data_IF_627452655651
#
_entry.id   IF_627452655651
#
_cell.length_a   1.000
_cell.length_b   1.000
_cell.length_c   1.000
_cell.angle_alpha   90.00
_cell.angle_beta   90.00
_cell.angle_gamma   90.00
#
_symmetry.space_group_name_H-M   'P 1'
#
loop_
_entity.id
_entity.type
_entity.pdbx_description
1 polymer ?
#
# COMPACT_ATOMS: atom_id res chain seq x y z
N UNK A 1 -34.36 11.91 -12.40
CA UNK A 1 -34.20 12.11 -11.29
C UNK A 1 -33.65 10.39 -12.14
N UNK A 2 -32.81 9.78 -11.06
CA UNK A 2 -32.27 8.57 -11.54
C UNK A 2 -33.10 7.91 -10.68
N UNK A 3 -33.49 6.65 -10.89
CA UNK A 3 -34.02 5.85 -10.17
C UNK A 3 -33.46 4.33 -9.88
N UNK A 4 -33.88 4.64 -8.17
CA UNK A 4 -32.66 3.97 -7.57
C UNK A 4 -33.30 2.53 -7.64
N UNK A 5 -32.20 2.29 -7.95
CA UNK A 5 -32.12 0.54 -7.94
C UNK A 5 -32.56 -0.67 -6.85
N UNK A 6 -33.31 -1.39 -7.02
CA UNK A 6 -33.87 -2.28 -5.63
C UNK A 6 -33.21 -2.63 -4.68
N UNK A 7 -31.55 -3.00 -5.13
CA UNK A 7 -30.66 -2.94 -4.12
C UNK A 7 -30.32 -1.65 -2.80
N UNK A 8 -30.56 -0.62 -3.65
CA UNK A 8 -30.34 0.62 -2.99
C UNK A 8 -31.64 1.01 -2.24
N UNK A 9 -32.85 0.80 -2.57
CA UNK A 9 -33.92 0.63 -1.76
C UNK A 9 -33.99 -0.11 -0.54
N UNK A 10 -32.92 -1.40 -0.41
CA UNK A 10 -33.56 -2.74 0.47
C UNK A 10 -32.05 -1.76 1.40
N UNK A 11 -31.13 -1.18 1.23
CA UNK A 11 -30.36 -0.49 1.68
C UNK A 11 -30.77 1.05 2.61
N UNK A 12 -31.16 1.68 2.05
CA UNK A 12 -31.63 3.30 2.66
C UNK A 12 -32.74 2.97 3.63
N UNK A 13 -33.57 1.52 3.48
CA UNK A 13 -34.86 1.14 4.19
C UNK A 13 -34.15 0.56 5.71
N UNK A 14 -32.99 -0.45 5.94
CA UNK A 14 -32.50 -0.81 6.54
C UNK A 14 -31.61 -0.04 7.41
N UNK A 15 -30.75 0.91 6.79
CA UNK A 15 -29.86 2.18 7.52
C UNK A 15 -31.09 3.02 8.16
N UNK A 16 -32.13 3.60 7.16
CA UNK A 16 -33.30 4.34 8.06
C UNK A 16 -33.99 3.53 9.41
N UNK A 17 -34.34 2.29 9.38
CA UNK A 17 -34.35 1.90 10.58
C UNK A 17 -33.41 1.43 11.97
N UNK A 18 -32.27 1.23 11.32
CA UNK A 18 -31.38 1.48 12.39
C UNK A 18 -30.96 2.99 12.98
N UNK A 19 -31.03 3.77 12.01
CA UNK A 19 -31.08 5.15 12.64
C UNK A 19 -31.66 5.53 13.62
N UNK A 20 -33.44 4.80 12.89
CA UNK A 20 -34.42 5.28 14.02
C UNK A 20 -34.19 4.22 15.15
N UNK A 21 -33.68 4.11 15.35
CA UNK A 21 -33.59 2.84 16.26
C UNK A 21 -34.96 1.50 16.72
N UNK A 22 -35.35 1.41 15.26
CA UNK A 22 -36.38 0.43 14.63
C UNK A 22 -35.56 -0.76 14.68
N UNK A 23 -34.05 -1.07 14.51
CA UNK A 23 -33.55 -1.91 14.39
C UNK A 23 -32.42 -1.74 15.58
N UNK A 24 -31.90 -2.61 16.44
CA UNK A 24 -31.23 -2.75 18.14
C UNK A 24 -30.07 -3.00 17.59
N UNK A 25 -28.66 -2.33 17.80
CA UNK A 25 -27.77 -3.24 17.76
C UNK A 25 -27.64 -4.57 18.12
N UNK A 26 -27.18 -5.41 17.31
CA UNK A 26 -27.20 -6.79 18.16
C UNK A 26 -28.66 -7.60 17.39
N UNK A 27 -29.41 -6.81 17.13
CA UNK A 27 -30.50 -7.35 16.58
C UNK A 27 -30.21 -8.18 14.92
N UNK A 28 -31.17 -9.21 15.01
CA UNK A 28 -31.18 -9.76 13.35
C UNK A 28 -31.83 -9.18 12.62
N UNK A 29 -31.45 -8.82 11.30
CA UNK A 29 -31.57 -8.47 9.97
C UNK A 29 -32.31 -9.45 9.02
N UNK A 30 -33.70 -9.53 8.62
CA UNK A 30 -34.44 -10.63 8.18
C UNK A 30 -33.61 -11.28 6.62
N UNK A 31 -33.89 -12.46 6.61
CA UNK A 31 -32.65 -13.17 6.14
C UNK A 31 -33.22 -12.96 4.47
N UNK A 32 -32.19 -13.03 3.62
CA UNK A 32 -32.10 -12.90 2.02
C UNK A 32 -33.19 -13.63 1.57
N UNK A 33 -34.01 -14.35 1.89
CA UNK A 33 -35.24 -14.92 1.34
C UNK A 33 -36.17 -14.11 1.73
N UNK A 34 -36.33 -13.61 3.06
CA UNK A 34 -37.75 -12.72 3.36
C UNK A 34 -37.58 -11.17 2.96
N UNK A 35 -36.19 -10.67 2.47
CA UNK A 35 -36.36 -9.38 2.01
C UNK A 35 -36.26 -9.21 0.43
N UNK A 36 -36.15 -10.67 -0.25
CA UNK A 36 -36.05 -11.13 -1.51
C UNK A 36 -37.80 -11.30 -1.34
N UNK A 37 -38.79 -11.90 -1.12
CA UNK A 37 -40.23 -11.96 -0.94
C UNK A 37 -40.62 -10.39 -0.80
N UNK A 38 -40.49 -9.28 -0.01
CA UNK A 38 -40.64 -8.39 0.28
C UNK A 38 -41.03 -7.12 -0.72
N UNK A 39 -39.14 -7.24 -0.78
CA UNK A 39 -38.90 -5.91 -2.18
C UNK A 39 -39.37 -6.47 -3.43
N UNK A 40 -40.08 -8.02 -3.96
CA UNK A 40 -39.99 -8.48 -5.20
C UNK A 40 -38.67 -8.73 -6.23
N UNK A 41 -37.47 -8.92 -5.24
CA UNK A 41 -36.56 -8.95 -6.13
C UNK A 41 -35.88 -10.61 -6.33
N UNK A 42 -34.92 -10.62 -6.70
CA UNK A 42 -34.17 -11.54 -6.69
C UNK A 42 -33.54 -12.05 -5.57
N UNK A 43 -33.01 -13.26 -5.36
CA UNK A 43 -31.92 -13.54 -3.98
C UNK A 43 -30.60 -12.74 -4.09
N UNK A 44 -30.12 -12.47 -5.46
CA UNK A 44 -28.94 -12.25 -5.25
C UNK A 44 -29.06 -10.57 -5.13
N UNK A 45 -30.16 -10.01 -5.95
CA UNK A 45 -30.22 -8.41 -5.27
C UNK A 45 -30.48 -7.78 -3.94
N UNK A 46 -31.10 -8.75 -3.11
CA UNK A 46 -31.00 -9.12 -1.32
C UNK A 46 -29.88 -9.46 -1.14
N UNK A 47 -29.00 -10.56 -1.56
CA UNK A 47 -27.65 -10.62 -0.75
C UNK A 47 -26.84 -9.26 -1.14
N UNK A 48 -27.00 -8.85 -2.60
CA UNK A 48 -26.09 -7.64 -2.92
C UNK A 48 -26.13 -6.55 -1.54
N UNK A 49 -27.12 -6.43 -1.27
CA UNK A 49 -27.47 -5.19 -0.46
C UNK A 49 -27.20 -5.42 0.97
N UNK A 50 -27.31 -6.96 1.18
CA UNK A 50 -26.92 -6.90 2.85
C UNK A 50 -25.26 -7.00 2.85
N UNK A 51 -24.91 -7.33 1.71
CA UNK A 51 -23.16 -7.23 1.23
C UNK A 51 -22.68 -6.07 1.34
N UNK A 52 -23.49 -5.40 1.19
CA UNK A 52 -22.90 -3.46 0.88
C UNK A 52 -23.32 -2.99 2.50
N UNK A 53 -24.44 -3.19 3.05
CA UNK A 53 -24.42 -2.96 4.68
C UNK A 53 -23.39 -3.94 5.38
N UNK A 54 -23.03 -4.89 5.14
CA UNK A 54 -22.14 -5.15 5.96
C UNK A 54 -20.46 -4.94 5.39
N UNK A 55 -20.40 -4.35 4.28
CA UNK A 55 -19.16 -3.42 3.50
C UNK A 55 -19.25 -1.91 4.50
N UNK A 56 -20.41 -1.26 4.79
CA UNK A 56 -20.69 -0.07 5.02
C UNK A 56 -20.77 -0.07 6.17
N UNK A 57 -20.49 -1.49 6.99
CA UNK A 57 -20.70 -1.26 8.68
C UNK A 57 -21.50 -1.06 9.23
N UNK A 58 -22.42 -1.12 9.12
CA UNK A 58 -23.83 -1.30 9.25
C UNK A 58 -24.91 -2.47 10.17
N UNK A 59 -23.81 -3.86 9.63
CA UNK A 59 -24.13 -5.12 9.90
C UNK A 59 -23.19 -5.91 9.84
N UNK A 60 -22.90 -6.73 10.44
CA UNK A 60 -22.09 -8.03 10.68
C UNK A 60 -22.77 -9.37 10.42
N UNK A 61 -21.81 -9.97 9.51
CA UNK A 61 -22.50 -11.49 9.37
C UNK A 61 -22.23 -13.06 10.26
N UNK A 62 -22.91 -13.46 11.15
CA UNK A 62 -22.72 -14.22 11.93
C UNK A 62 -22.58 -15.88 10.78
N UNK A 63 -22.20 -17.04 10.47
CA UNK A 63 -21.92 -18.02 9.79
C UNK A 63 -23.21 -18.53 10.43
N UNK A 64 -23.72 -19.26 9.15
CA UNK A 64 -25.52 -20.00 9.68
C UNK A 64 -26.22 -19.34 10.20
N UNK A 65 -25.83 -18.69 11.00
CA UNK A 65 -26.97 -17.65 11.73
C UNK A 65 -27.41 -16.51 10.99
N UNK A 66 -26.65 -15.44 10.03
CA UNK A 66 -26.92 -14.64 9.47
C UNK A 66 -26.72 -13.25 9.37
N UNK A 67 -27.42 -12.03 9.76
CA UNK A 67 -26.96 -10.70 9.38
C UNK A 67 -27.58 -10.01 10.68
N UNK A 68 -26.60 -8.97 11.18
CA UNK A 68 -27.06 -8.63 12.82
C UNK A 68 -26.53 -7.20 12.39
N UNK A 69 -27.10 -6.39 13.21
CA UNK A 69 -26.88 -4.89 13.39
C UNK A 69 -26.01 -4.77 14.20
N UNK A 70 -24.62 -3.91 13.22
CA UNK A 70 -23.58 -3.87 14.14
C UNK A 70 -23.75 -2.24 15.47
N UNK A 71 -23.27 -2.14 16.59
CA UNK A 71 -22.94 -1.22 16.98
C UNK A 71 -22.31 0.14 16.54
N UNK A 72 -23.39 0.98 16.13
CA UNK A 72 -22.81 2.20 15.35
C UNK A 72 -22.83 3.01 16.63
N UNK A 73 -21.33 3.43 16.85
CA UNK A 73 -21.00 4.11 18.11
C UNK A 73 -20.80 5.87 17.10
N UNK A 74 -22.03 6.12 16.85
CA UNK A 74 -22.35 7.91 16.62
C UNK A 74 -22.06 8.70 17.26
N UNK A 75 -21.30 8.19 18.49
CA UNK A 75 -20.69 9.07 20.07
C UNK A 75 -19.70 9.07 20.07
N UNK A 76 -18.27 8.37 18.96
CA UNK A 76 -17.58 8.93 19.10
C UNK A 76 -16.47 9.30 18.13
N UNK A 77 -16.29 10.88 18.43
CA UNK A 77 -15.11 11.86 17.96
C UNK A 77 -15.43 11.73 16.31
N UNK A 78 -16.20 13.23 16.45
CA UNK A 78 -15.86 13.92 14.75
C UNK A 78 -14.25 13.42 14.35
N UNK A 79 -14.32 12.42 13.70
CA UNK A 79 -13.09 12.36 13.05
C UNK A 79 -12.96 12.68 11.67
N UNK A 80 -12.38 13.48 12.14
CA UNK A 80 -12.24 14.32 10.47
C UNK A 80 -11.79 13.90 9.26
N UNK A 81 -13.51 13.77 8.67
CA UNK A 81 -13.38 12.80 7.74
C UNK A 81 -12.77 14.10 6.48
N UNK A 82 -11.64 13.74 6.13
CA UNK A 82 -11.18 14.45 5.36
C UNK A 82 -12.39 14.34 4.74
N UNK A 83 -12.83 15.26 3.22
CA UNK A 83 -14.13 14.15 2.57
C UNK A 83 -13.14 13.86 1.22
N UNK A 84 -12.74 12.64 1.15
CA UNK A 84 -12.38 12.23 0.50
C UNK A 84 -13.89 11.48 -0.29
N UNK A 85 -14.59 12.47 -1.02
CA UNK A 85 -15.59 12.42 -1.99
C UNK A 85 -15.20 11.03 -3.11
N UNK A 86 -16.15 10.88 -3.92
CA UNK A 86 -16.79 10.12 -5.22
C UNK A 86 -15.25 9.86 -5.81
N UNK A 87 -14.07 9.96 -5.53
CA UNK A 87 -12.60 9.45 -6.53
C UNK A 87 -12.31 8.09 -6.00
N UNK A 88 -13.13 7.94 -4.19
CA UNK A 88 -12.63 6.28 -3.63
C UNK A 88 -13.82 5.41 -4.11
N UNK A 89 -14.77 6.01 -4.85
CA UNK A 89 -15.89 4.80 -5.38
C UNK A 89 -14.74 4.70 -6.68
N UNK A 90 -14.82 5.51 -7.29
CA UNK A 90 -14.04 5.42 -8.84
C UNK A 90 -12.91 4.70 -8.87
N UNK A 91 -11.60 4.50 -7.91
CA UNK A 91 -11.02 4.01 -7.57
C UNK A 91 -11.43 2.24 -7.24
N UNK A 92 -12.29 2.06 -6.78
CA UNK A 92 -12.71 0.71 -5.92
C UNK A 92 -12.82 0.22 -7.58
N UNK A 93 -13.73 0.83 -8.23
CA UNK A 93 -14.69 -0.09 -9.23
C UNK A 93 -13.06 0.11 -10.44
N UNK A 94 -12.57 1.10 -10.57
CA UNK A 94 -11.47 0.79 -11.81
C UNK A 94 -10.54 -0.69 -11.20
N UNK A 95 -10.23 -0.45 -9.99
CA UNK A 95 -9.25 -1.59 -9.19
C UNK A 95 -10.12 -2.59 -9.49
N UNK A 96 -11.57 -2.59 -9.20
CA UNK A 96 -12.30 -4.37 -9.40
C UNK A 96 -12.32 -4.82 -11.15
N UNK A 97 -12.57 -3.66 -11.83
CA UNK A 97 -12.62 -3.91 -13.64
C UNK A 97 -10.75 -4.13 -13.75
N UNK A 98 -10.05 -3.63 -13.24
CA UNK A 98 -8.81 -4.23 -13.22
C UNK A 98 -8.20 -5.29 -12.41
N UNK A 99 -8.81 -5.61 -11.66
CA UNK A 99 -8.73 -7.25 -11.32
C UNK A 99 -9.21 -8.02 -12.01
N UNK A 100 -10.69 -7.84 -13.07
CA UNK A 100 -11.27 -9.29 -13.44
C UNK A 100 -10.65 -9.52 -14.73
N UNK A 101 -9.91 -8.32 -15.61
CA UNK A 101 -9.85 -8.08 -16.90
C UNK A 101 -8.31 -8.68 -16.55
N UNK A 102 -7.36 -8.82 -15.67
CA UNK A 102 -6.18 -9.19 -15.36
C UNK A 102 -6.49 -10.96 -14.91
N UNK A 103 -7.76 -11.77 -14.21
CA UNK A 103 -7.86 -12.37 -14.02
C UNK A 103 -8.71 -13.58 -14.83
N UNK A 104 -9.18 -13.33 -16.10
CA UNK A 104 -10.12 -13.64 -17.28
C UNK A 104 -9.18 -13.92 -18.26
N UNK A 105 -9.44 -15.53 -18.53
CA UNK A 105 -8.51 -16.20 -19.62
C UNK A 105 -7.09 -16.02 -19.27
N UNK A 106 -6.40 -15.36 -18.43
CA UNK A 106 -5.29 -15.84 -18.02
C UNK A 106 -4.31 -16.31 -16.81
N UNK A 107 -5.23 -17.23 -16.48
CA UNK A 107 -4.69 -18.17 -15.26
C UNK A 107 -3.80 -18.76 -15.68
N UNK A 108 -3.38 -19.09 -17.10
CA UNK A 108 -1.94 -20.08 -17.14
C UNK A 108 -0.81 -18.90 -17.01
N UNK A 109 -0.66 -18.18 -17.56
CA UNK A 109 -0.13 -16.85 -17.45
C UNK A 109 0.37 -16.62 -16.16
N UNK A 110 -0.56 -15.92 -15.37
CA UNK A 110 -0.36 -15.40 -14.20
C UNK A 110 -0.28 -16.65 -12.88
N UNK A 111 -0.74 -18.24 -12.59
CA UNK A 111 -0.18 -18.80 -11.88
C UNK A 111 0.58 -20.21 -12.46
N UNK A 112 0.86 -20.46 -13.61
CA UNK A 112 1.94 -21.05 -14.09
C UNK A 112 3.04 -20.93 -14.93
N UNK A 113 3.28 -19.60 -14.68
CA UNK A 113 4.55 -18.99 -15.03
C UNK A 113 5.74 -18.44 -14.41
N UNK A 114 6.70 -19.85 -13.99
CA UNK A 114 7.45 -19.27 -12.89
C UNK A 114 9.40 -19.16 -13.64
N UNK A 115 9.19 -18.77 -14.94
CA UNK A 115 10.52 -18.53 -15.01
C UNK A 115 11.16 -16.96 -15.23
N UNK A 116 10.54 -16.34 -14.21
CA UNK A 116 10.83 -14.80 -14.36
C UNK A 116 11.19 -14.20 -13.11
N UNK A 117 12.59 -14.76 -12.49
CA UNK A 117 12.62 -14.02 -10.80
C UNK A 117 12.51 -12.49 -10.70
N UNK A 118 12.73 -11.91 -11.73
CA UNK A 118 12.84 -10.47 -11.57
C UNK A 118 10.87 -9.75 -11.58
N UNK A 119 9.85 -10.64 -11.54
CA UNK A 119 8.57 -10.48 -11.90
C UNK A 119 8.29 -10.86 -13.51
N UNK A 120 6.43 -10.41 -13.45
CA UNK A 120 5.85 -10.70 -14.63
C UNK A 120 6.25 -9.45 -15.30
N UNK A 121 6.74 -9.72 -17.07
CA UNK A 121 7.07 -8.61 -17.84
C UNK A 121 6.40 -7.41 -18.05
N UNK A 122 4.93 -7.64 -18.12
CA UNK A 122 4.14 -6.74 -18.65
C UNK A 122 3.95 -5.67 -17.55
N UNK A 123 4.32 -6.63 -16.22
CA UNK A 123 4.29 -5.67 -14.73
C UNK A 123 5.39 -4.52 -15.30
N UNK A 124 6.61 -5.00 -15.24
CA UNK A 124 7.40 -4.11 -15.31
C UNK A 124 7.49 -3.35 -16.21
N UNK A 125 7.06 -3.83 -17.28
CA UNK A 125 6.78 -2.69 -18.23
C UNK A 125 5.80 -1.59 -18.04
N UNK A 126 4.92 -1.87 -17.22
CA UNK A 126 3.75 -0.85 -16.66
C UNK A 126 4.53 -0.33 -15.52
N UNK A 127 5.31 -0.72 -14.95
CA UNK A 127 6.55 -0.33 -13.85
C UNK A 127 7.12 0.96 -14.59
N UNK A 128 8.12 0.49 -15.65
CA UNK A 128 8.63 1.23 -16.37
C UNK A 128 7.96 2.71 -16.87
N UNK A 129 6.52 2.69 -17.54
CA UNK A 129 6.04 3.63 -18.05
C UNK A 129 5.60 4.86 -16.97
N UNK A 130 5.41 4.06 -15.29
CA UNK A 130 5.15 5.01 -14.26
C UNK A 130 6.21 6.01 -13.92
N UNK A 131 7.38 5.27 -14.09
CA UNK A 131 8.61 5.71 -13.84
C UNK A 131 9.00 6.67 -14.16
N UNK A 132 8.93 6.91 -15.98
CA UNK A 132 8.91 8.08 -16.43
C UNK A 132 8.16 9.39 -15.67
N UNK A 133 7.00 9.36 -14.99
CA UNK A 133 6.19 10.06 -14.79
C UNK A 133 6.80 11.11 -13.50
N UNK A 134 7.91 10.16 -12.67
CA UNK A 134 8.48 10.76 -11.84
C UNK A 134 9.74 10.73 -12.31
N UNK A 135 10.08 11.14 -13.45
CA UNK A 135 11.26 11.88 -13.94
C UNK A 135 12.84 9.91 -14.14
N UNK A 136 12.70 9.04 -13.48
CA UNK A 136 13.35 7.58 -13.79
C UNK A 136 13.03 7.22 -15.18
N UNK A 137 14.56 6.99 -15.71
CA UNK A 137 14.21 6.49 -16.82
C UNK A 137 15.21 5.36 -16.83
N UNK A 138 14.64 4.14 -16.87
CA UNK A 138 15.47 3.06 -16.84
C UNK A 138 14.44 1.76 -18.26
N UNK A 139 15.52 0.63 -18.72
CA UNK A 139 14.25 -0.20 -19.19
C UNK A 139 13.69 -1.74 -18.56
N UNK A 140 12.84 -2.03 -18.53
CA UNK A 140 11.99 -3.00 -17.86
C UNK A 140 13.16 -4.08 -17.22
N UNK A 141 14.17 -4.61 -18.34
CA UNK A 141 15.40 -5.78 -17.85
C UNK A 141 16.07 -5.04 -16.74
N UNK A 142 16.08 -4.03 -15.67
CA UNK A 142 16.56 -3.37 -14.99
C UNK A 142 16.04 -3.14 -13.24
N UNK A 143 14.61 -3.90 -13.59
CA UNK A 143 13.75 -3.45 -12.90
C UNK A 143 13.15 -5.03 -12.51
N UNK A 144 13.34 -4.93 -11.09
CA UNK A 144 12.98 -6.30 -10.03
C UNK A 144 11.64 -5.88 -9.33
N UNK A 145 10.79 -7.03 -9.33
CA UNK A 145 9.74 -7.07 -8.37
C UNK A 145 9.75 -7.53 -7.08
N UNK A 146 9.65 -6.86 -5.75
CA UNK A 146 9.70 -7.33 -4.40
C UNK A 146 8.53 -7.38 -3.93
N UNK A 147 8.56 -8.30 -2.77
CA UNK A 147 6.98 -8.22 -1.65
C UNK A 147 7.28 -7.09 -0.74
N UNK A 148 7.49 -5.53 -1.20
CA UNK A 148 7.74 -4.78 -0.76
C UNK A 148 9.08 -4.06 -0.49
N UNK A 149 9.52 -2.99 0.35
CA UNK A 149 10.57 -2.54 0.40
C UNK A 149 11.86 -3.79 1.55
N UNK A 150 10.97 -4.15 2.63
CA UNK A 150 11.79 -4.80 2.99
C UNK A 150 12.66 -6.10 2.53
N UNK A 151 11.93 -7.14 1.58
CA UNK A 151 12.50 -7.89 0.50
C UNK A 151 13.68 -6.94 0.02
N UNK A 152 13.53 -5.81 -0.79
CA UNK A 152 14.59 -5.36 -1.52
C UNK A 152 15.91 -5.25 -0.74
N UNK A 153 15.68 -4.64 0.46
CA UNK A 153 16.79 -4.32 1.48
C UNK A 153 17.30 -5.63 1.60
N UNK A 154 16.50 -6.55 2.35
CA UNK A 154 16.85 -8.05 2.28
C UNK A 154 18.33 -8.59 1.42
N UNK A 155 17.49 -8.27 0.42
CA UNK A 155 18.06 -8.88 -1.02
C UNK A 155 19.53 -8.16 -1.27
N UNK A 156 19.49 -6.48 -1.27
CA UNK A 156 20.35 -5.48 -1.66
C UNK A 156 21.82 -5.70 -0.37
N UNK A 157 21.55 -6.43 0.59
CA UNK A 157 21.95 -6.40 2.27
C UNK A 157 23.04 -7.37 2.00
N UNK A 158 22.14 -8.69 1.31
CA UNK A 158 22.93 -10.08 1.31
C UNK A 158 23.97 -10.69 -0.13
N UNK A 159 23.61 -9.73 -1.17
CA UNK A 159 24.15 -9.93 -2.52
C UNK A 159 26.11 -8.99 -2.22
N UNK A 160 26.88 -9.41 -3.05
CA UNK A 160 27.92 -9.04 -3.48
C UNK A 160 27.80 -7.77 -4.26
N UNK A 161 28.40 -6.47 -3.93
CA UNK A 161 28.65 -5.46 -4.84
C UNK A 161 29.87 -5.94 -5.81
N UNK A 162 29.74 -4.92 -6.36
CA UNK A 162 31.12 -5.20 -7.56
C UNK A 162 32.33 -4.48 -7.05
N UNK A 163 32.03 -3.48 -6.10
CA UNK A 163 33.28 -3.07 -5.18
C UNK A 163 33.95 -3.85 -4.12
N UNK A 164 33.05 -5.38 -4.26
CA UNK A 164 33.69 -6.13 -3.23
C UNK A 164 34.05 -5.39 -1.45
N UNK A 165 32.67 -4.64 -1.06
CA UNK A 165 32.92 -4.11 0.20
C UNK A 165 31.85 -3.98 0.36
N UNK A 166 31.87 -4.49 2.35
CA UNK A 166 30.53 -4.88 3.32
C UNK A 166 29.71 -3.85 4.11
N UNK A 167 30.38 -2.86 4.22
CA UNK A 167 30.23 -1.71 4.97
C UNK A 167 28.70 -1.22 4.81
N UNK A 168 27.50 -1.27 5.41
CA UNK A 168 26.23 -0.13 4.92
C UNK A 168 26.42 1.12 5.85
N UNK A 169 26.41 1.66 4.92
CA UNK A 169 26.21 3.29 5.93
C UNK A 169 25.14 3.59 5.36
N UNK A 170 23.99 4.06 6.67
CA UNK A 170 22.95 4.65 7.28
C UNK A 170 23.08 5.95 7.56
N UNK A 171 21.75 6.99 7.21
CA UNK A 171 21.53 8.07 8.08
C UNK A 171 20.96 7.45 9.61
N UNK A 172 21.11 8.77 10.48
CA UNK A 172 20.57 8.56 11.81
C UNK A 172 20.18 9.76 11.97
N UNK A 173 18.72 9.93 12.07
CA UNK A 173 17.82 9.19 12.40
C UNK A 173 17.21 8.44 10.81
N UNK A 174 16.46 7.48 11.02
CA UNK A 174 16.42 6.71 9.56
C UNK A 174 14.91 5.77 9.44
N UNK A 175 14.77 5.33 8.82
CA UNK A 175 13.45 4.31 9.09
C UNK A 175 13.61 3.01 9.44
N UNK A 176 13.63 2.88 10.82
CA UNK A 176 13.42 1.69 11.52
C UNK A 176 13.68 0.04 11.04
N UNK A 177 13.22 0.22 9.90
CA UNK A 177 13.60 -0.99 9.63
C UNK A 177 14.78 -1.47 9.14
N UNK A 178 14.91 -0.50 8.53
CA UNK A 178 17.00 -1.01 7.89
C UNK A 178 17.51 -0.77 9.29
N UNK A 179 17.43 -0.38 10.35
CA UNK A 179 18.04 -0.61 11.58
C UNK A 179 17.96 -2.03 12.26
N UNK A 180 16.66 -2.13 12.32
CA UNK A 180 16.04 -3.50 12.76
C UNK A 180 17.06 -4.89 11.85
N UNK A 181 17.10 -4.51 10.49
CA UNK A 181 17.88 -5.57 10.10
C UNK A 181 19.05 -5.87 10.28
N UNK A 182 19.75 -4.40 10.10
CA UNK A 182 21.29 -4.85 10.27
C UNK A 182 21.51 -5.41 11.42
N UNK A 183 20.98 -4.81 12.46
CA UNK A 183 20.98 -5.58 13.56
C UNK A 183 21.03 -7.31 13.97
N UNK A 184 19.74 -7.60 13.12
CA UNK A 184 19.20 -8.83 13.43
C UNK A 184 19.80 -9.98 12.08
N UNK A 185 20.83 -9.25 11.12
CA UNK A 185 21.21 -9.95 10.31
C UNK A 185 22.92 -9.92 10.68
N UNK A 186 23.24 -8.89 11.95
CA UNK A 186 24.28 -8.91 12.62
C UNK A 186 25.19 -8.54 11.12
N UNK A 187 24.86 -7.53 10.16
CA UNK A 187 26.07 -7.10 8.80
C UNK A 187 27.25 -5.98 9.93
N UNK A 188 27.94 -5.26 9.30
CA UNK A 188 28.57 -4.74 9.26
C UNK A 188 27.63 -2.98 8.98
N UNK A 189 27.74 -2.44 9.52
CA UNK A 189 27.52 -0.90 9.03
C UNK A 189 28.16 0.13 9.91
N UNK A 190 28.21 1.78 9.13
CA UNK A 190 28.11 2.80 9.81
C UNK A 190 26.84 3.84 9.90
N UNK A 191 27.22 4.57 10.31
CA UNK A 191 26.25 5.79 10.62
C UNK A 191 26.71 7.24 10.23
N UNK A 192 25.47 7.90 9.82
CA UNK A 192 25.30 9.47 9.60
C UNK A 192 24.87 10.24 10.55
N UNK A 193 25.07 11.37 11.02
CA UNK A 193 23.78 11.83 11.65
C UNK A 193 23.04 12.81 10.27
N UNK A 194 21.55 12.71 10.13
CA UNK A 194 20.72 13.23 9.49
C UNK A 194 19.76 14.35 10.50
N UNK A 195 20.29 15.53 10.24
CA UNK A 195 19.68 16.73 10.85
C UNK A 195 18.37 17.29 9.62
N UNK A 196 17.48 17.63 9.55
CA UNK A 196 16.61 18.87 9.12
C UNK A 196 17.52 19.41 8.01
N UNK A 197 18.69 20.25 8.16
CA UNK A 197 19.58 20.83 7.53
C UNK A 197 20.32 20.26 6.40
N UNK A 198 20.37 18.54 6.38
CA UNK A 198 21.02 17.72 5.26
C UNK A 198 21.86 17.30 6.34
N UNK A 199 23.07 16.54 5.85
CA UNK A 199 23.77 15.68 6.16
C UNK A 199 25.32 16.99 6.34
N UNK A 200 26.41 16.15 7.02
CA UNK A 200 27.53 17.03 7.28
C UNK A 200 28.52 16.05 5.94
N UNK A 201 28.94 16.63 4.50
CA UNK A 201 29.42 16.23 3.43
C UNK A 201 30.60 15.84 3.71
N UNK A 202 31.64 16.74 4.53
CA UNK A 202 32.52 16.06 4.85
C UNK A 202 32.83 15.16 5.75
N UNK A 203 32.03 14.69 6.79
CA UNK A 203 31.30 13.33 7.31
C UNK A 203 31.80 12.12 6.01
N UNK A 204 30.66 12.95 5.82
CA UNK A 204 30.41 11.86 4.42
C UNK A 204 31.46 11.48 3.59
N UNK A 205 32.47 12.24 3.12
CA UNK A 205 33.59 12.31 2.59
C UNK A 205 34.69 11.62 3.14
N UNK A 206 34.69 11.79 4.36
CA UNK A 206 35.80 10.92 5.30
C UNK A 206 35.30 9.65 5.46
N UNK A 207 34.25 9.38 5.75
CA UNK A 207 33.56 7.89 5.67
C UNK A 207 33.91 7.01 4.82
N UNK A 208 33.46 7.66 3.26
CA UNK A 208 33.66 7.19 1.75
C UNK A 208 35.12 6.44 1.78
N UNK A 209 36.17 7.66 2.17
CA UNK A 209 37.60 7.13 1.80
C UNK A 209 38.19 6.46 2.64
N UNK A 210 37.35 5.60 3.66
CA UNK A 210 37.84 4.37 4.35
C UNK A 210 37.82 3.52 3.49
N UNK A 211 37.16 3.24 2.34
CA UNK A 211 36.92 2.99 1.31
C UNK A 211 36.27 1.16 1.23
N UNK A 212 35.19 1.29 2.75
CA UNK A 212 34.67 -0.10 2.71
C UNK A 212 33.57 0.10 2.97
N UNK A 213 32.51 1.01 2.65
CA UNK A 213 31.49 1.48 2.25
C UNK A 213 30.62 0.52 1.10
N UNK A 214 29.91 -0.61 1.11
CA UNK A 214 29.26 -1.05 0.02
C UNK A 214 28.38 -0.55 -0.60
N UNK A 215 27.14 -0.01 0.05
CA UNK A 215 26.23 1.45 -0.05
C UNK A 215 25.87 1.91 0.79
N UNK A 216 24.83 2.99 0.53
CA UNK A 216 24.92 4.22 1.20
C UNK A 216 23.30 4.02 1.18
N UNK A 217 22.70 3.68 2.49
CA UNK A 217 20.82 4.01 2.57
C UNK A 217 20.63 5.29 3.06
N UNK A 218 19.94 6.21 2.15
CA UNK A 218 19.59 7.16 2.15
C UNK A 218 18.03 7.45 1.96
N UNK A 219 17.83 8.44 2.12
CA UNK A 219 15.95 8.64 1.95
C UNK A 219 15.95 10.21 1.89
N UNK A 220 16.32 10.74 0.42
CA UNK A 220 16.43 11.67 -0.24
C UNK A 220 14.94 12.83 -0.18
N UNK A 221 14.29 12.02 -0.65
CA UNK A 221 12.64 13.14 -0.49
C UNK A 221 11.85 12.57 0.68
N UNK A 222 11.40 13.36 1.07
CA UNK A 222 10.05 13.42 2.28
C UNK A 222 10.63 12.67 3.63
N UNK A 223 12.15 13.10 3.49
CA UNK A 223 12.64 11.85 4.69
C UNK A 223 12.09 11.39 5.93
N UNK A 224 11.95 10.10 6.27
CA UNK A 224 11.38 9.80 8.11
C UNK A 224 12.13 9.71 8.87
N UNK A 225 11.77 10.15 10.28
CA UNK A 225 10.95 10.76 10.72
C UNK A 225 11.02 12.01 10.12
N UNK A 226 12.19 12.70 9.86
CA UNK A 226 12.41 14.32 9.70
C UNK A 226 11.56 15.17 8.88
N UNK A 227 10.80 14.68 7.63
CA UNK A 227 9.89 15.19 6.99
C UNK A 227 10.69 16.08 5.43
N UNK A 228 12.05 16.13 5.99
CA UNK A 228 12.82 17.15 4.93
C UNK A 228 13.38 16.68 3.94
N UNK A 229 13.43 17.08 2.52
CA UNK A 229 13.90 16.47 1.12
C UNK A 229 15.61 17.66 1.07
N UNK A 230 16.28 16.62 0.55
CA UNK A 230 17.35 16.84 -0.34
C UNK A 230 17.11 17.72 -1.36
N UNK A 231 18.04 19.12 -0.83
CA UNK A 231 17.96 19.95 -2.32
C UNK A 231 18.56 19.47 -3.58
N UNK A 232 18.68 19.59 -4.66
CA UNK A 232 19.18 19.33 -6.02
C UNK A 232 20.52 19.30 -5.52
N UNK A 233 21.00 20.36 -5.05
CA UNK A 233 23.09 20.56 -4.83
C UNK A 233 23.01 19.26 -3.87
N UNK A 234 22.61 18.60 -2.63
CA UNK A 234 23.06 17.89 -1.63
C UNK A 234 22.83 17.11 -2.58
N UNK A 235 22.21 16.27 -3.48
CA UNK A 235 21.93 15.37 -4.41
C UNK A 235 23.32 15.23 -5.30
N UNK A 236 22.93 15.97 -5.78
CA UNK A 236 24.62 16.02 -6.81
C UNK A 236 25.98 15.81 -6.26
N UNK A 237 26.10 16.89 -4.70
CA UNK A 237 26.96 16.25 -3.94
C UNK A 237 27.17 15.07 -3.39
N UNK A 238 26.07 14.58 -3.29
CA UNK A 238 26.42 12.94 -2.42
C UNK A 238 26.66 11.94 -3.47
N UNK A 239 26.24 12.37 -4.30
CA UNK A 239 26.40 11.64 -5.83
C UNK A 239 27.63 11.38 -6.22
N UNK A 240 28.26 12.54 -6.56
CA UNK A 240 29.70 12.82 -6.90
C UNK A 240 30.46 12.02 -5.96
N UNK A 241 30.06 12.30 -4.72
CA UNK A 241 31.15 11.79 -3.64
C UNK A 241 31.37 10.04 -3.94
N UNK A 242 29.87 9.56 -3.66
CA UNK A 242 29.98 8.17 -4.19
C UNK A 242 30.16 7.39 -5.61
N UNK A 243 30.43 8.16 -6.38
CA UNK A 243 30.79 7.95 -8.10
C UNK A 243 32.80 8.02 -7.49
N UNK A 244 33.41 8.18 -6.56
CA UNK A 244 34.88 8.84 -6.78
C UNK A 244 35.24 8.09 -5.61
N UNK A 245 34.29 7.09 -4.95
CA UNK A 245 35.17 6.66 -3.61
C UNK A 245 34.24 4.87 -3.76
#
# INVERSE_FOLDING_TARGET
MATKTKYQVIMDKIIRDIEKGRLSTGQKIPSVRKLADRYRCSKDTAQKALIELRYQKYIYAVPKSGYYVLENDQNKKEDIELAVTDDRHQAYEDFRLCVNETLIGRENYLFNYYSQQEGLEDLRQSVQRLLLDSAVYTSADNLILTSGTQQALYILSQIDFPNNKETILVEQPTYHRINDLLLNQKLPYETIERKPTGIDLKELERIFQTGQIKFFYTIPRFHYPLGHSYSRQEKEEILALAERY
#
